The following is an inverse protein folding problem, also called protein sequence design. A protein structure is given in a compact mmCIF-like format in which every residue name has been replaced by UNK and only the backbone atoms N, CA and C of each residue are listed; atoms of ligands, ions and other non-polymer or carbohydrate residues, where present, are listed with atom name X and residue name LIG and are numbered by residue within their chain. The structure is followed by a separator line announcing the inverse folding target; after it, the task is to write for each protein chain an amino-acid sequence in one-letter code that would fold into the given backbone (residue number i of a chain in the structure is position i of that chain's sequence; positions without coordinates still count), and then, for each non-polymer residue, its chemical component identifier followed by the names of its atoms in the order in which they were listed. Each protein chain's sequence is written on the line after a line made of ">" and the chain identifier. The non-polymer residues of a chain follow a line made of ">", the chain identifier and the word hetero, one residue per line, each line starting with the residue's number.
data_IF_669915289279
#
_entry.id   IF_669915289279
#
_cell.length_a   1.000
_cell.length_b   1.000
_cell.length_c   1.000
_cell.angle_alpha   90.00
_cell.angle_beta   90.00
_cell.angle_gamma   90.00
#
_symmetry.space_group_name_H-M   'P 1'
#
loop_
_entity.id
_entity.type
_entity.pdbx_description
1 polymer ?
#
# COMPACT_ATOMS: atom_id res chain seq x y z
N UNK A 1 -8.00 -3.51 16.51
CA UNK A 1 -6.87 -4.45 15.81
C UNK A 1 -6.99 -4.06 14.38
N UNK A 2 -7.84 -4.63 13.73
CA UNK A 2 -7.86 -5.23 12.25
C UNK A 2 -7.53 -3.85 11.75
N UNK A 3 -8.14 -2.69 12.13
CA UNK A 3 -7.68 -1.54 11.45
C UNK A 3 -6.36 -1.25 11.26
N UNK A 4 -5.87 -1.27 12.80
CA UNK A 4 -4.24 -1.05 13.33
C UNK A 4 -3.40 -1.79 12.16
N UNK A 5 -3.57 -3.71 12.10
CA UNK A 5 -3.03 -4.55 11.21
C UNK A 5 -2.90 -3.85 10.17
N UNK A 6 -4.14 -3.45 9.51
CA UNK A 6 -3.80 -3.03 7.94
C UNK A 6 -3.15 -1.31 7.70
N UNK A 7 -3.24 -0.62 9.08
CA UNK A 7 -2.66 0.52 8.39
C UNK A 7 -1.49 0.16 8.56
N UNK A 8 -0.93 -0.68 9.62
CA UNK A 8 0.68 -1.14 9.88
C UNK A 8 1.06 -1.80 8.24
N UNK A 9 0.06 -2.06 8.07
CA UNK A 9 0.54 -2.69 6.67
C UNK A 9 0.81 -1.88 5.48
N UNK A 10 0.08 -0.99 5.57
CA UNK A 10 0.70 0.42 4.46
C UNK A 10 1.45 1.22 4.98
N UNK A 11 2.00 1.35 6.31
CA UNK A 11 2.58 1.91 6.56
C UNK A 11 4.28 1.48 6.08
N UNK A 12 4.09 -0.05 6.12
CA UNK A 12 5.45 -0.81 5.51
C UNK A 12 5.77 -0.90 4.03
N UNK A 13 4.06 -0.50 2.93
CA UNK A 13 4.42 -0.40 2.01
C UNK A 13 5.34 1.08 2.11
N UNK A 14 5.00 1.85 2.50
CA UNK A 14 5.31 3.43 2.57
C UNK A 14 6.66 3.55 2.60
N UNK A 15 7.07 2.74 3.84
CA UNK A 15 8.47 3.00 4.23
C UNK A 15 9.42 2.30 3.23
N UNK A 16 8.86 1.22 2.61
CA UNK A 16 9.89 1.08 1.37
C UNK A 16 9.97 1.78 0.36
N UNK A 17 9.02 2.25 -0.14
CA UNK A 17 8.41 3.41 -1.34
C UNK A 17 9.73 4.50 -1.16
N UNK A 18 9.84 4.70 0.37
CA UNK A 18 10.72 6.12 0.86
C UNK A 18 12.36 5.55 1.14
N UNK A 19 12.50 4.34 0.65
CA UNK A 19 13.72 3.67 1.17
C UNK A 19 14.14 3.36 -0.35
N UNK A 20 13.45 3.37 -1.47
CA UNK A 20 14.13 3.29 -2.99
C UNK A 20 14.40 5.07 -3.18
N UNK A 21 15.37 5.23 -4.63
CA UNK A 21 16.03 6.51 -4.60
C UNK A 21 15.59 6.80 -5.86
N UNK A 22 14.79 6.23 -6.27
CA UNK A 22 13.86 7.15 -7.69
C UNK A 22 12.23 6.85 -7.30
N UNK A 23 11.53 8.27 -7.93
CA UNK A 23 9.94 7.44 -8.47
C UNK A 23 9.94 6.54 -9.66
N UNK A 24 10.70 6.12 -10.53
CA UNK A 24 10.43 5.77 -11.05
C UNK A 24 10.36 3.87 -10.72
N UNK A 25 11.14 4.02 -9.57
CA UNK A 25 11.55 2.76 -8.92
C UNK A 25 10.21 1.97 -8.25
N UNK A 26 9.59 3.17 -7.66
CA UNK A 26 8.33 3.07 -7.12
C UNK A 26 7.37 2.54 -8.08
N UNK A 27 6.93 3.30 -9.01
CA UNK A 27 5.86 2.67 -9.86
C UNK A 27 6.18 1.85 -11.14
N UNK A 28 7.07 1.16 -10.94
CA UNK A 28 7.43 0.21 -11.64
C UNK A 28 7.50 -0.83 -11.14
N UNK A 29 7.70 -1.05 -9.25
CA UNK A 29 7.33 -2.30 -8.61
C UNK A 29 6.04 -2.63 -8.58
N UNK A 30 5.60 -4.08 -8.44
CA UNK A 30 4.34 -4.64 -8.24
C UNK A 30 4.40 -4.95 -6.65
N UNK A 31 3.46 -3.86 -6.07
CA UNK A 31 2.97 -3.72 -4.70
C UNK A 31 2.28 -4.93 -4.25
N UNK A 32 1.55 -5.23 -5.20
CA UNK A 32 1.11 -6.33 -4.99
C UNK A 32 1.27 -7.82 -4.33
N UNK A 33 2.38 -8.57 -5.32
CA UNK A 33 2.87 -9.00 -5.00
C UNK A 33 4.32 -8.87 -3.80
N UNK A 34 4.58 -7.87 -3.58
CA UNK A 34 5.74 -7.32 -2.78
C UNK A 34 4.72 -7.30 -1.23
N UNK A 35 3.77 -7.01 -1.35
CA UNK A 35 2.96 -7.49 -0.20
C UNK A 35 2.60 -8.75 0.66
N UNK A 36 2.03 -9.55 -0.64
CA UNK A 36 2.53 -11.10 -0.54
C UNK A 36 3.38 -11.76 0.03
N UNK A 37 4.80 -11.31 -0.36
CA UNK A 37 5.85 -11.91 -0.21
C UNK A 37 6.24 -11.50 0.95
N UNK A 38 5.89 -10.37 1.92
CA UNK A 38 6.62 -10.15 2.79
C UNK A 38 5.83 -10.30 4.00
N UNK A 39 4.71 -10.87 3.93
CA UNK A 39 3.41 -11.63 4.53
C UNK A 39 2.44 -10.11 5.46
N UNK A 40 2.48 -9.35 4.48
CA UNK A 40 1.41 -8.03 4.62
C UNK A 40 -0.22 -8.87 4.63
N UNK A 41 -0.51 -9.40 4.46
CA UNK A 41 -2.11 -9.90 4.37
C UNK A 41 -2.61 -11.33 5.20
N UNK A 42 -2.41 -10.71 6.91
CA UNK A 42 -2.30 -11.16 7.83
C UNK A 42 -3.89 -11.65 8.11
N UNK A 43 -4.71 -10.23 7.63
CA UNK A 43 -6.49 -10.30 8.01
C UNK A 43 -7.22 -11.39 6.81
N UNK A 44 -8.36 -11.90 7.06
CA UNK A 44 -8.70 -12.50 6.29
C UNK A 44 -8.83 -11.98 5.30
N UNK A 45 -9.18 -12.89 4.28
CA UNK A 45 -9.20 -12.24 2.56
C UNK A 45 -8.83 -10.70 2.46
N UNK A 46 -7.85 -10.60 2.99
CA UNK A 46 -7.15 -9.30 2.86
C UNK A 46 -6.44 -9.22 1.32
N UNK A 47 -6.52 -8.06 0.79
CA UNK A 47 -6.04 -7.54 -0.52
C UNK A 47 -5.69 -6.34 -0.08
N UNK A 48 -4.64 -6.32 -0.88
CA UNK A 48 -4.17 -4.78 -1.15
C UNK A 48 -4.14 -4.26 -2.00
N UNK A 49 -4.26 -3.24 -2.62
CA UNK A 49 -4.16 -2.23 -4.20
C UNK A 49 -3.17 -1.11 -3.87
N UNK A 50 -2.31 -0.92 -4.60
CA UNK A 50 -1.78 0.62 -5.00
C UNK A 50 -2.06 1.29 -5.98
N UNK A 51 -1.88 2.58 -5.99
CA UNK A 51 -2.69 2.94 -7.22
C UNK A 51 -1.62 4.58 -6.85
N UNK A 52 -1.51 4.99 -8.24
CA UNK A 52 -0.71 6.28 -8.60
C UNK A 52 -2.02 6.97 -9.26
N UNK A 53 -2.33 8.63 -8.55
CA UNK A 53 -2.86 9.70 -9.32
C UNK A 53 -2.25 10.18 -10.71
N UNK A 54 -0.76 10.36 -11.05
CA UNK A 54 0.06 10.77 -12.24
C UNK A 54 1.10 9.89 -11.71
N UNK A 55 1.62 8.70 -12.34
CA UNK A 55 3.17 8.04 -11.99
C UNK A 55 4.19 8.87 -12.86
N UNK A 56 3.76 9.51 -13.41
CA UNK A 56 5.03 10.72 -13.55
C UNK A 56 5.05 12.22 -13.29
N UNK A 57 4.44 12.56 -12.43
CA UNK A 57 4.50 13.34 -11.65
C UNK A 57 5.37 13.19 -9.93
N UNK A 58 5.78 14.94 -9.57
CA UNK A 58 6.89 15.08 -8.94
C UNK A 58 6.07 16.25 -8.23
N UNK A 59 5.24 15.94 -6.87
CA UNK A 59 5.49 14.84 -5.79
C UNK A 59 4.49 13.75 -6.82
N UNK A 60 4.81 12.47 -6.69
CA UNK A 60 4.30 11.31 -6.87
C UNK A 60 3.12 10.99 -5.82
N UNK A 61 1.92 11.49 -5.94
CA UNK A 61 0.81 10.97 -5.35
C UNK A 61 0.06 9.04 -5.51
N UNK A 62 0.34 8.73 -4.14
CA UNK A 62 0.44 7.24 -4.57
C UNK A 62 -0.98 7.13 -2.99
N UNK A 63 -1.88 6.04 -3.49
CA UNK A 63 -3.01 5.71 -2.47
C UNK A 63 -2.70 3.68 -2.17
N UNK A 64 -2.30 3.83 -1.29
CA UNK A 64 -2.68 2.21 -0.62
C UNK A 64 -4.01 1.78 -0.19
N UNK A 65 -4.57 1.22 -0.64
CA UNK A 65 -5.89 0.51 -0.05
C UNK A 65 -5.73 -1.33 0.30
N UNK A 66 -5.94 -0.96 1.61
CA UNK A 66 -6.10 -2.76 2.26
C UNK A 66 -7.51 -2.84 2.58
N UNK A 67 -8.24 -3.89 2.21
CA UNK A 67 -9.55 -4.33 2.10
C UNK A 67 -9.44 -5.80 2.86
N UNK A 68 -10.47 -6.06 3.69
CA UNK A 68 -10.76 -7.53 4.40
C UNK A 68 -11.44 -7.92 5.12
N UNK A 69 -12.11 -9.12 4.98
CA UNK A 69 -13.32 -9.39 5.37
C UNK A 69 -13.50 -9.56 7.07
N UNK A 70 -14.56 -9.04 7.71
CA UNK A 70 -14.38 -9.11 9.19
C UNK A 70 -16.33 -9.30 9.41
N UNK A 71 -16.55 -10.69 9.57
CA UNK A 71 -18.16 -10.75 10.17
C UNK A 71 -19.43 -10.60 8.98
N UNK A 72 -18.96 -10.95 7.63
CA UNK A 72 -19.36 -11.24 6.50
C UNK A 72 -19.46 -9.58 6.09
N UNK A 73 -18.63 -8.46 6.12
CA UNK A 73 -18.52 -7.65 5.97
C UNK A 73 -17.22 -7.40 5.44
N UNK A 74 -16.79 -6.83 3.83
CA UNK A 74 -15.26 -5.67 3.77
C UNK A 74 -15.72 -4.73 4.14
N UNK A 75 -14.60 -4.67 4.96
CA UNK A 75 -13.90 -3.11 5.33
C UNK A 75 -12.79 -3.05 4.43
N UNK A 76 -12.04 -1.37 4.45
CA UNK A 76 -11.43 -0.99 3.88
C UNK A 76 -10.53 0.77 4.54
N UNK A 77 -9.29 0.37 4.64
CA UNK A 77 -8.42 1.26 4.88
C UNK A 77 -7.75 1.74 3.51
N UNK A 78 -8.27 3.28 3.34
CA UNK A 78 -7.16 4.10 2.17
C UNK A 78 -6.37 5.25 2.83
N UNK A 79 -4.84 4.95 2.82
CA UNK A 79 -3.99 5.85 2.97
C UNK A 79 -3.43 6.51 1.59
N UNK A 80 -3.40 7.73 1.61
CA UNK A 80 -3.17 8.60 0.45
C UNK A 80 -1.60 9.35 1.14
N UNK A 81 -0.77 9.09 0.15
CA UNK A 81 0.48 10.28 0.59
C UNK A 81 1.28 10.59 -0.79
N UNK A 82 2.51 11.48 -0.72
CA UNK A 82 3.36 12.32 -1.84
C UNK A 82 4.25 11.74 -1.36
N UNK A 83 4.82 11.23 -1.99
CA UNK A 83 6.62 11.22 -2.94
C UNK A 83 7.45 12.06 -3.67
N UNK A 84 8.47 13.00 -2.87
CA UNK A 84 9.12 13.60 -3.88
C UNK A 84 10.87 12.59 -3.29
N UNK A 85 11.63 12.99 -4.38
CA UNK A 85 13.27 12.62 -4.45
C UNK A 85 14.24 13.31 -4.80
#
# INVERSE_FOLDING_TARGET
>A
RNITTATTHVEYIFEEMRSMSTLAEITSMDWVTYAVTNNLNTLKNEAVSVAFTDPLADPLEVTTQISWLHQGRTYNVNLTTKFTK
#
